data_IF_296665284292
#
_entry.id   IF_296665284292
#
_cell.length_a   1.000
_cell.length_b   1.000
_cell.length_c   1.000
_cell.angle_alpha   90.00
_cell.angle_beta   90.00
_cell.angle_gamma   90.00
#
_symmetry.space_group_name_H-M   'P 1'
#
loop_
_entity.id
_entity.type
_entity.pdbx_description
1 polymer ?
#
# COMPACT_ATOMS: atom_id res chain seq x y z
N UNK A 1 1.74 37.41 0.43
CA UNK A 1 1.26 36.91 1.85
C UNK A 1 -0.16 36.17 1.34
N UNK A 2 -0.98 36.52 1.03
CA UNK A 2 -2.37 36.06 0.61
C UNK A 2 -2.10 34.73 -0.37
N UNK A 3 -1.21 34.41 -0.99
CA UNK A 3 -0.87 33.52 -1.57
C UNK A 3 -0.30 32.69 -1.12
N UNK A 4 0.54 32.19 -0.54
CA UNK A 4 0.74 31.17 0.56
C UNK A 4 -0.11 30.57 1.52
N UNK A 5 -1.30 31.89 2.14
CA UNK A 5 -2.12 30.86 3.29
C UNK A 5 -3.35 30.15 2.82
N UNK A 6 -3.95 30.30 1.53
CA UNK A 6 -4.74 29.52 0.74
C UNK A 6 -4.37 28.29 0.88
N UNK A 7 -2.71 27.79 0.23
CA UNK A 7 -2.28 26.69 -0.11
C UNK A 7 -2.01 25.96 1.43
N UNK A 8 -1.87 27.07 2.66
CA UNK A 8 -1.22 26.21 3.50
C UNK A 8 -2.56 25.42 4.71
N UNK A 9 -3.87 26.62 4.26
CA UNK A 9 -5.28 25.99 4.59
C UNK A 9 -5.80 24.81 4.34
N UNK A 10 -5.51 24.33 2.94
CA UNK A 10 -5.77 23.10 2.22
C UNK A 10 -5.10 21.86 2.87
N UNK A 11 -3.70 22.52 3.14
CA UNK A 11 -2.78 21.18 3.71
C UNK A 11 -3.31 21.18 5.00
N UNK A 12 -3.42 21.57 6.10
CA UNK A 12 -4.46 21.74 7.38
C UNK A 12 -5.31 20.80 7.37
N UNK A 13 -6.14 21.36 6.74
CA UNK A 13 -7.84 20.97 6.34
C UNK A 13 -7.70 19.51 5.78
N UNK A 14 -6.63 19.57 4.67
CA UNK A 14 -6.31 18.30 4.75
C UNK A 14 -5.95 16.94 5.39
N UNK A 15 -5.06 17.03 6.58
CA UNK A 15 -4.54 16.57 7.28
C UNK A 15 -5.48 16.51 8.76
N UNK A 16 -6.35 16.95 8.62
CA UNK A 16 -7.12 17.07 9.60
C UNK A 16 -8.54 16.21 9.02
N UNK A 17 -9.20 16.30 7.83
CA UNK A 17 -9.42 15.60 7.52
C UNK A 17 -9.13 13.66 6.73
N UNK A 18 -7.94 13.48 6.64
CA UNK A 18 -7.30 12.47 6.55
C UNK A 18 -7.22 11.37 7.92
N UNK A 19 -6.90 12.29 8.64
CA UNK A 19 -7.15 11.57 10.31
C UNK A 19 -8.30 11.41 11.13
N UNK A 20 -9.12 12.22 10.73
CA UNK A 20 -10.81 11.62 10.92
C UNK A 20 -11.47 11.08 10.00
N UNK A 21 -10.99 10.95 8.93
CA UNK A 21 -11.53 9.55 7.91
C UNK A 21 -10.67 8.62 8.39
N UNK A 22 -9.55 8.30 8.58
CA UNK A 22 -8.81 7.04 8.92
C UNK A 22 -9.67 6.73 10.41
N UNK A 23 -9.58 7.57 11.67
CA UNK A 23 -10.24 7.22 12.63
C UNK A 23 -11.67 6.88 12.41
N UNK A 24 -12.68 6.87 11.60
CA UNK A 24 -13.99 6.83 11.20
C UNK A 24 -13.44 5.35 10.81
N UNK A 25 -12.98 5.01 9.74
CA UNK A 25 -12.54 3.93 8.62
C UNK A 25 -12.12 2.90 9.60
N UNK A 26 -11.10 3.15 10.96
CA UNK A 26 -10.79 1.95 11.19
C UNK A 26 -11.71 1.73 12.08
N UNK A 27 -12.54 2.51 12.94
CA UNK A 27 -13.36 2.31 13.95
C UNK A 27 -14.11 1.14 12.75
N UNK A 28 -14.87 1.89 12.59
CA UNK A 28 -15.76 1.09 11.73
C UNK A 28 -15.71 -0.60 11.16
N UNK A 29 -14.02 -0.65 10.48
CA UNK A 29 -13.55 -1.80 10.08
C UNK A 29 -12.89 -2.73 11.59
N UNK A 30 -12.97 -2.15 12.45
CA UNK A 30 -12.99 -3.32 13.84
C UNK A 30 -14.27 -4.17 14.39
N UNK A 31 -14.99 -2.96 14.50
CA UNK A 31 -16.72 -3.00 14.56
C UNK A 31 -17.32 -4.13 13.59
N UNK A 32 -16.66 -3.95 12.29
CA UNK A 32 -17.10 -5.07 11.15
C UNK A 32 -16.36 -6.35 11.43
N UNK A 33 -15.07 -6.58 11.60
CA UNK A 33 -14.76 -8.23 12.31
C UNK A 33 -14.97 -8.26 13.35
N UNK A 34 -15.34 -7.70 14.40
CA UNK A 34 -15.93 -8.30 16.01
C UNK A 34 -17.76 -8.57 15.36
N UNK A 35 -18.54 -8.01 14.16
CA UNK A 35 -20.17 -8.31 14.32
C UNK A 35 -20.00 -9.56 12.98
N UNK A 36 -18.98 -9.61 12.31
CA UNK A 36 -19.00 -10.94 10.77
C UNK A 36 -18.17 -12.08 11.74
N UNK A 37 -17.50 -11.26 13.18
CA UNK A 37 -16.68 -12.99 13.79
C UNK A 37 -15.34 -13.34 12.70
N UNK A 38 -15.11 -12.34 11.69
CA UNK A 38 -13.63 -12.57 10.85
C UNK A 38 -12.72 -11.86 11.70
N UNK A 39 -11.49 -12.38 11.75
CA UNK A 39 -10.15 -12.10 12.14
C UNK A 39 -9.90 -10.84 11.31
N UNK A 40 -9.20 -9.67 12.11
CA UNK A 40 -8.59 -8.69 11.90
C UNK A 40 -8.08 -7.99 10.63
N UNK A 41 -6.89 -9.19 10.43
CA UNK A 41 -6.25 -9.26 9.54
C UNK A 41 -6.62 -9.39 8.35
N UNK A 42 -8.04 -10.08 8.10
CA UNK A 42 -8.94 -10.53 6.58
C UNK A 42 -10.06 -9.16 6.58
N UNK A 43 -10.28 -8.29 7.14
CA UNK A 43 -11.03 -7.22 7.02
C UNK A 43 -9.45 -6.77 6.61
N UNK A 44 -8.05 -6.28 7.40
CA UNK A 44 -7.54 -5.80 6.69
C UNK A 44 -6.99 -5.74 5.06
N UNK A 45 -6.60 -7.35 5.15
CA UNK A 45 -6.81 -7.62 3.68
C UNK A 45 -7.51 -7.35 2.43
N UNK A 46 -8.84 -7.04 3.33
CA UNK A 46 -10.25 -6.93 2.18
C UNK A 46 -10.72 -5.24 2.19
N UNK A 47 -11.92 -5.39 3.29
CA UNK A 47 -12.28 -3.82 3.15
C UNK A 47 -11.57 -3.04 3.41
N UNK A 48 -10.38 -2.79 4.23
CA UNK A 48 -10.22 -1.66 4.68
C UNK A 48 -8.63 -1.11 3.60
N UNK A 49 -8.37 -2.27 2.85
CA UNK A 49 -7.65 -2.39 1.53
C UNK A 49 -8.12 -1.79 0.20
N UNK A 50 -9.39 -2.24 0.16
CA UNK A 50 -10.44 -2.19 -0.94
C UNK A 50 -10.44 -0.54 -0.96
N UNK A 51 -10.77 0.12 0.61
CA UNK A 51 -11.53 1.51 0.53
C UNK A 51 -10.33 2.35 0.51
N UNK A 52 -9.58 1.87 1.17
CA UNK A 52 -8.16 2.98 1.18
C UNK A 52 -7.62 2.86 -0.45
N UNK A 53 -7.56 1.88 -1.64
CA UNK A 53 -7.49 1.90 -2.96
C UNK A 53 -8.24 2.13 -4.09
N UNK A 54 -8.98 2.47 -3.27
CA UNK A 54 -10.40 3.24 -4.67
C UNK A 54 -9.65 4.57 -5.11
N UNK A 55 -9.03 5.51 -4.22
CA UNK A 55 -8.44 6.51 -5.17
C UNK A 55 -7.86 5.61 -5.89
N UNK A 56 -6.61 5.20 -6.25
CA UNK A 56 -5.74 4.73 -7.20
C UNK A 56 -6.57 3.98 -7.75
N UNK A 57 -7.58 3.18 -7.94
CA UNK A 57 -8.63 2.56 -8.84
C UNK A 57 -8.66 3.49 -10.28
N UNK A 58 -9.64 4.49 -9.03
CA UNK A 58 -10.12 5.72 -10.06
C UNK A 58 -8.84 6.96 -10.23
N UNK A 59 -7.76 7.27 -10.23
CA UNK A 59 -6.95 7.30 -10.85
C UNK A 59 -6.71 6.76 -11.90
N UNK A 60 -6.01 5.49 -11.39
CA UNK A 60 -5.52 4.52 -12.66
C UNK A 60 -6.49 4.25 -14.29
N UNK A 61 -8.01 4.40 -13.57
CA UNK A 61 -8.87 3.67 -14.41
C UNK A 61 -9.17 5.54 -15.55
N UNK A 62 -8.91 6.73 -14.98
CA UNK A 62 -9.68 7.94 -15.40
C UNK A 62 -8.28 8.02 -16.34
N UNK A 63 -7.05 7.82 -15.95
CA UNK A 63 -5.67 7.98 -16.89
C UNK A 63 -5.97 7.34 -17.81
N UNK A 64 -6.35 6.05 -18.18
CA UNK A 64 -6.51 5.03 -19.32
C UNK A 64 -7.69 5.74 -20.27
N UNK A 65 -8.68 6.51 -19.65
CA UNK A 65 -9.62 7.02 -20.51
C UNK A 65 -9.21 8.47 -21.13
N UNK A 66 -8.59 8.61 -20.34
CA UNK A 66 -7.64 10.15 -20.84
C UNK A 66 -6.51 9.94 -22.35
N UNK A 67 -6.32 8.57 -22.26
CA UNK A 67 -5.00 7.89 -22.95
C UNK A 67 -3.50 8.26 -22.32
N UNK A 68 -3.55 8.29 -20.98
CA UNK A 68 -2.22 8.08 -20.26
C UNK A 68 -1.66 6.70 -19.49
N UNK A 69 -1.62 6.05 -20.12
CA UNK A 69 -1.04 4.62 -19.53
C UNK A 69 -0.32 4.28 -18.51
N UNK A 70 0.81 5.46 -19.41
CA UNK A 70 2.24 4.95 -18.42
C UNK A 70 2.00 5.61 -16.85
N UNK A 71 0.51 6.69 -16.99
CA UNK A 71 0.41 7.40 -15.37
C UNK A 71 -0.32 6.69 -14.70
N UNK A 72 -0.97 5.34 -15.48
CA UNK A 72 -1.70 4.46 -14.72
C UNK A 72 -0.89 3.40 -14.17
N UNK A 73 0.33 3.05 -15.14
CA UNK A 73 1.07 2.02 -14.76
C UNK A 73 1.93 2.24 -13.68
N UNK A 74 2.08 3.77 -13.38
CA UNK A 74 3.29 4.12 -12.52
C UNK A 74 2.71 4.11 -11.39
N UNK A 75 1.12 4.94 -11.28
CA UNK A 75 0.72 4.87 -10.22
C UNK A 75 0.37 3.83 -8.97
N UNK A 76 0.01 3.12 -10.12
CA UNK A 76 0.14 1.33 -9.12
C UNK A 76 1.84 0.61 -8.84
N UNK A 77 2.34 0.90 -9.68
CA UNK A 77 3.86 0.59 -9.15
C UNK A 77 4.48 1.64 -8.20
N UNK A 78 4.38 2.65 -8.22
CA UNK A 78 4.52 3.42 -7.33
C UNK A 78 3.87 3.37 -5.62
N UNK A 79 2.90 3.22 -5.63
CA UNK A 79 1.90 2.91 -4.79
C UNK A 79 2.18 1.62 -4.02
N UNK A 80 2.78 0.39 -4.58
CA UNK A 80 3.16 -0.85 -4.09
C UNK A 80 4.43 -0.45 -3.49
N UNK A 81 5.12 0.29 -4.24
CA UNK A 81 6.61 0.67 -3.74
C UNK A 81 6.40 1.25 -2.01
N UNK A 82 5.56 2.59 -2.15
CA UNK A 82 5.35 3.79 -1.50
C UNK A 82 4.90 2.45 0.14
N UNK A 83 3.91 1.75 -0.44
CA UNK A 83 2.87 1.01 1.03
C UNK A 83 3.72 -0.07 1.70
N UNK A 84 5.11 -0.68 0.90
CA UNK A 84 5.53 -1.77 1.82
C UNK A 84 7.09 -0.54 2.42
N UNK A 85 7.45 0.35 2.21
CA UNK A 85 8.51 0.81 2.11
C UNK A 85 8.32 2.49 2.82
N UNK A 86 7.18 2.41 3.30
CA UNK A 86 7.04 4.31 3.79
C UNK A 86 5.91 3.64 4.68
N UNK A 87 4.47 2.92 4.14
CA UNK A 87 3.91 3.01 5.24
C UNK A 87 4.21 1.97 6.29
N UNK A 88 4.36 0.47 6.07
CA UNK A 88 5.14 -0.45 6.92
C UNK A 88 6.52 0.54 7.85
N UNK A 89 7.13 1.00 7.34
CA UNK A 89 8.11 1.34 7.81
C UNK A 89 7.64 2.79 8.86
N UNK A 90 6.88 3.46 8.24
CA UNK A 90 6.90 4.31 9.44
C UNK A 90 5.47 4.03 10.63
N UNK A 91 4.57 3.05 10.44
CA UNK A 91 3.89 2.26 11.02
C UNK A 91 4.78 1.38 11.87
N UNK A 92 5.74 0.84 11.42
CA UNK A 92 6.54 -0.11 12.59
C UNK A 92 7.29 0.87 13.20
N UNK A 93 7.95 1.87 12.99
CA UNK A 93 8.55 3.20 14.11
C UNK A 93 7.35 3.58 15.52
N UNK A 94 6.53 3.69 15.01
CA UNK A 94 5.14 3.63 15.97
C UNK A 94 5.02 2.71 16.65
N UNK A 95 4.84 1.56 16.50
CA UNK A 95 4.70 0.34 16.85
C UNK A 95 5.30 -0.68 16.02
N UNK A 96 5.86 -1.62 17.02
CA UNK A 96 6.44 -2.73 16.01
C UNK A 96 5.25 -3.99 16.17
N UNK A 97 4.99 -3.85 15.03
CA UNK A 97 3.91 -4.55 14.34
C UNK A 97 4.23 -6.01 14.71
N UNK A 98 3.03 -6.52 14.83
CA UNK A 98 3.30 -8.35 14.92
C UNK A 98 2.34 -8.95 13.68
N UNK A 99 3.78 -10.19 12.88
CA UNK A 99 3.07 -10.83 11.78
C UNK A 99 2.67 -11.80 12.10
N UNK A 100 1.63 -12.25 11.96
CA UNK A 100 0.68 -13.33 12.28
C UNK A 100 1.80 -14.60 10.79
N UNK A 101 1.83 -15.45 10.96
CA UNK A 101 2.41 -16.70 10.04
C UNK A 101 1.16 -17.15 9.23
N UNK A 102 0.36 -16.48 8.93
CA UNK A 102 -0.67 -16.96 7.63
C UNK A 102 0.04 -15.72 6.44
N UNK A 103 0.68 -14.70 7.06
CA UNK A 103 1.05 -13.50 6.36
C UNK A 103 2.13 -13.89 5.57
N UNK A 104 3.29 -14.53 6.28
CA UNK A 104 4.60 -14.77 6.02
C UNK A 104 4.32 -16.39 5.07
N UNK A 105 3.57 -17.25 5.71
CA UNK A 105 3.41 -18.53 4.98
C UNK A 105 2.63 -18.20 3.46
N UNK A 106 1.72 -17.36 3.44
CA UNK A 106 0.77 -17.35 2.54
C UNK A 106 0.57 -16.01 1.88
N UNK A 107 0.36 -14.59 2.06
CA UNK A 107 0.22 -13.37 1.96
C UNK A 107 1.40 -12.79 0.82
N UNK A 108 2.34 -12.93 1.95
CA UNK A 108 3.44 -12.61 1.39
C UNK A 108 4.08 -13.08 -0.01
N UNK A 109 4.22 -14.83 -0.09
CA UNK A 109 4.36 -15.30 -0.90
C UNK A 109 3.58 -15.20 -2.43
N UNK A 110 2.41 -15.04 -1.93
CA UNK A 110 1.84 -15.12 -3.18
C UNK A 110 1.94 -13.31 -3.71
N UNK A 111 2.01 -12.13 -3.17
CA UNK A 111 2.42 -11.04 -3.26
C UNK A 111 3.48 -10.98 -4.45
N UNK A 112 4.69 -11.77 -3.40
CA UNK A 112 6.15 -11.95 -4.73
C UNK A 112 5.64 -12.94 -5.98
N UNK A 113 5.32 -13.63 -6.00
CA UNK A 113 4.94 -14.53 -6.82
C UNK A 113 3.84 -13.44 -8.25
N UNK A 114 2.71 -12.95 -7.54
CA UNK A 114 2.12 -11.73 -8.77
C UNK A 114 3.29 -10.89 -9.16
N UNK A 115 4.05 -10.23 -8.31
CA UNK A 115 4.79 -9.14 -8.39
C UNK A 115 5.70 -9.46 -9.73
N UNK A 116 6.36 -11.21 -9.62
CA UNK A 116 7.11 -11.61 -10.46
C UNK A 116 6.71 -11.63 -11.98
N UNK A 117 5.11 -12.41 -11.61
CA UNK A 117 4.35 -12.63 -13.00
C UNK A 117 4.20 -10.59 -13.74
N UNK A 118 4.16 -10.22 -12.61
CA UNK A 118 3.63 -8.60 -13.97
C UNK A 118 4.55 -8.16 -14.57
N UNK A 119 5.81 -8.57 -13.75
CA UNK A 119 6.79 -7.75 -14.20
C UNK A 119 7.26 -8.69 -15.78
N UNK A 120 7.07 -10.13 -15.37
CA UNK A 120 6.86 -10.98 -16.44
C UNK A 120 6.52 -10.40 -17.63
N UNK A 121 5.11 -10.60 -17.41
CA UNK A 121 4.42 -9.91 -18.53
C UNK A 121 4.46 -8.93 -19.16
N UNK A 122 4.98 -7.93 -18.44
CA UNK A 122 5.12 -6.33 -18.42
C UNK A 122 6.24 -6.40 -19.24
N UNK A 123 7.22 -7.41 -19.43
CA UNK A 123 8.45 -7.42 -20.30
C UNK A 123 8.65 -6.87 -21.81
N UNK A 124 7.88 -7.20 -22.44
CA UNK A 124 7.18 -6.84 -24.16
C UNK A 124 6.89 -5.61 -23.84
N UNK A 125 6.50 -4.13 -22.80
CA UNK A 125 5.93 -3.29 -23.21
C UNK A 125 4.49 -3.14 -23.02
N UNK A 126 4.12 -4.04 -23.10
CA UNK A 126 2.81 -4.05 -23.03
C UNK A 126 1.90 -5.15 -21.93
N UNK A 127 1.00 -4.93 -21.14
CA UNK A 127 0.08 -5.43 -20.43
C UNK A 127 -1.07 -5.74 -20.80
N UNK A 128 -0.89 -7.52 -21.52
CA UNK A 128 -1.88 -7.41 -22.63
C UNK A 128 -3.53 -7.50 -22.13
N UNK A 129 -4.46 -7.14 -22.56
CA UNK A 129 -6.31 -7.96 -22.16
C UNK A 129 -6.11 -9.52 -21.66
N UNK A 130 -5.23 -10.06 -21.90
CA UNK A 130 -5.16 -12.11 -21.16
C UNK A 130 -4.56 -12.01 -20.50
N UNK A 131 -3.39 -10.69 -19.98
CA UNK A 131 -2.68 -10.61 -18.65
C UNK A 131 -3.89 -9.82 -17.95
N UNK A 132 -4.56 -8.64 -17.94
CA UNK A 132 -5.57 -8.06 -17.13
C UNK A 132 -6.84 -9.49 -16.88
N UNK A 133 -7.06 -9.62 -17.86
CA UNK A 133 -8.37 -10.58 -17.39
C UNK A 133 -7.61 -12.28 -16.45
N UNK A 134 -6.27 -12.71 -16.85
CA UNK A 134 -5.58 -13.29 -15.47
C UNK A 134 -5.63 -12.81 -14.11
N UNK A 135 -5.15 -11.80 -14.39
CA UNK A 135 -4.92 -10.71 -13.12
C UNK A 135 -6.03 -10.87 -12.50
N UNK A 136 -7.20 -10.43 -12.80
CA UNK A 136 -8.76 -10.75 -12.13
C UNK A 136 -8.98 -11.86 -12.21
N UNK A 137 -8.77 -12.62 -12.99
CA UNK A 137 -9.06 -14.30 -12.49
C UNK A 137 -8.10 -14.58 -10.94
N UNK A 138 -6.84 -14.49 -10.64
CA UNK A 138 -6.23 -14.69 -9.60
C UNK A 138 -6.67 -13.46 -8.93
N UNK A 139 -7.42 -12.43 -8.79
CA UNK A 139 -8.04 -11.89 -7.91
C UNK A 139 -9.41 -13.08 -7.50
N UNK A 140 -10.02 -13.20 -8.15
CA UNK A 140 -11.23 -14.17 -8.12
C UNK A 140 -11.32 -15.48 -7.07
N UNK A 141 -10.40 -15.88 -7.72
CA UNK A 141 -9.34 -17.10 -7.01
C UNK A 141 -8.97 -16.99 -5.20
N UNK A 142 -8.18 -15.71 -5.47
CA UNK A 142 -7.69 -15.36 -4.03
C UNK A 142 -8.91 -15.18 -3.38
N UNK A 143 -9.96 -14.40 -3.71
CA UNK A 143 -11.23 -13.67 -2.65
C UNK A 143 -11.72 -15.24 -2.20
N UNK A 144 -11.94 -16.18 -3.34
CA UNK A 144 -13.19 -17.49 -2.77
C UNK A 144 -11.72 -17.69 -1.77
N UNK A 145 -10.30 -18.15 -2.02
CA UNK A 145 -9.55 -18.52 -0.86
C UNK A 145 -9.65 -17.53 0.54
N UNK A 146 -9.46 -16.73 0.37
CA UNK A 146 -10.10 -15.75 1.87
C UNK A 146 -11.63 -16.25 2.53
N UNK A 147 -12.31 -16.27 1.68
CA UNK A 147 -13.98 -16.46 2.11
C UNK A 147 -13.87 -18.13 2.80
N UNK A 148 -13.06 -18.97 2.16
CA UNK A 148 -13.28 -20.26 2.72
C UNK A 148 -12.16 -20.78 3.74
N UNK A 149 -11.32 -19.92 4.00
CA UNK A 149 -10.47 -19.95 5.38
C UNK A 149 -10.90 -19.18 6.16
N UNK A 150 -12.00 -18.42 6.32
CA UNK A 150 -12.79 -17.69 7.17
C UNK A 150 -13.60 -18.90 8.04
N UNK A 151 -14.11 -19.82 6.65
CA UNK A 151 -15.27 -20.89 7.40
C UNK A 151 -14.46 -22.06 8.35
N UNK A 152 -13.21 -22.47 8.21
CA UNK A 152 -12.60 -23.24 8.49
C UNK A 152 -11.93 -22.45 10.28
N UNK A 153 -11.91 -21.27 10.35
CA UNK A 153 -11.12 -20.82 11.64
C UNK A 153 -12.16 -20.42 12.75
N UNK A 154 -13.90 -20.76 12.44
CA UNK A 154 -14.37 -19.80 13.52
C UNK A 154 -14.64 -19.59 15.05
N UNK A 155 -12.75 -20.73 15.32
CA UNK A 155 -12.36 -20.52 16.76
C UNK A 155 -11.76 -19.24 17.52
N UNK A 156 -11.56 -18.36 16.49
CA UNK A 156 -10.40 -17.23 17.11
C UNK A 156 -10.68 -16.03 17.49
N UNK A 157 -12.54 -15.76 17.40
CA UNK A 157 -12.88 -14.88 18.08
C UNK A 157 -13.93 -15.14 19.52
N UNK A 158 -13.69 -16.12 19.98
CA UNK A 158 -14.63 -16.33 21.04
C UNK A 158 -13.88 -15.24 22.32
N UNK A 159 -13.32 -14.38 22.89
CA UNK A 159 -12.95 -13.09 23.35
C UNK A 159 -13.52 -11.72 22.64
N UNK A 160 -14.92 -11.76 22.49
CA UNK A 160 -15.93 -10.88 22.66
C UNK A 160 -16.33 -10.36 23.01
N UNK A 161 -15.99 -8.95 23.57
CA UNK A 161 -16.34 -8.50 24.94
C UNK A 161 -17.86 -8.29 24.95
N UNK A 162 -18.75 -8.22 26.17
CA UNK A 162 -20.03 -8.22 26.24
C UNK A 162 -21.24 -7.48 25.56
N UNK A 163 -19.90 -5.80 24.78
CA UNK A 163 -20.77 -4.83 24.28
C UNK A 163 -20.88 -5.29 22.76
N UNK A 164 -20.63 -5.91 22.68
CA UNK A 164 -20.49 -6.42 20.97
C UNK A 164 -21.63 -7.23 20.61
N UNK A 165 -22.19 -8.52 22.08
CA UNK A 165 -23.94 -8.81 21.60
C UNK A 165 -24.27 -7.81 22.13
N UNK A 166 -24.20 -6.89 22.31
CA UNK A 166 -25.65 -5.85 22.39
C UNK A 166 -25.84 -5.23 20.84
N UNK A 167 -24.85 -5.01 20.08
CA UNK A 167 -24.48 -4.48 18.99
C UNK A 167 -24.90 -5.26 18.09
N UNK A 168 -24.85 -6.63 18.00
CA UNK A 168 -25.13 -7.88 17.01
C UNK A 168 -26.29 -7.67 16.77
N UNK A 169 -27.42 -6.98 17.64
CA UNK A 169 -28.70 -7.46 17.30
C UNK A 169 -29.78 -6.14 16.67
N UNK A 170 -28.26 -4.83 17.29
CA UNK A 170 -29.00 -3.35 17.21
C UNK A 170 -28.56 -3.19 15.69
N UNK A 171 -29.91 -2.86 14.95
CA UNK A 171 -30.02 -1.85 13.91
C UNK A 171 -29.32 -0.64 13.27
N UNK A 172 -29.43 0.23 14.46
CA UNK A 172 -28.95 1.26 14.48
C UNK A 172 -27.30 0.97 14.82
N UNK A 173 -26.95 0.28 15.59
CA UNK A 173 -25.34 -0.04 15.77
C UNK A 173 -24.84 -0.25 14.52
N UNK A 174 -25.90 -1.80 13.25
CA UNK A 174 -25.07 -1.69 11.88
C UNK A 174 -24.94 -0.59 10.90
N UNK A 175 -25.76 0.12 11.38
CA UNK A 175 -26.29 1.01 10.11
C UNK A 175 -24.89 2.35 10.64
N UNK A 176 -25.06 2.33 11.96
CA UNK A 176 -23.32 3.34 12.48
C UNK A 176 -22.47 3.06 11.69
N UNK A 177 -21.91 1.79 12.61
CA UNK A 177 -21.07 1.07 11.55
C UNK A 177 -20.56 1.29 9.90
N UNK A 178 -21.54 0.93 8.65
CA UNK A 178 -21.80 1.03 7.75
C UNK A 178 -21.50 2.71 7.77
N UNK A 179 -22.07 3.57 8.08
CA UNK A 179 -21.66 5.59 7.74
C UNK A 179 -20.95 5.36 8.37
N UNK A 180 -19.92 4.94 9.48
CA UNK A 180 -18.70 5.56 9.58
C UNK A 180 -17.48 4.40 8.46
N UNK A 181 -17.33 3.70 7.78
CA UNK A 181 -16.80 3.31 6.92
C UNK A 181 -17.24 4.11 5.87
N UNK A 182 -18.44 3.89 5.15
CA UNK A 182 -18.50 5.14 3.52
C UNK A 182 -17.96 6.45 4.70
N UNK A 183 -18.31 7.14 5.11
CA UNK A 183 -17.70 8.82 5.49
C UNK A 183 -16.49 8.47 5.80
N UNK A 184 -15.70 7.54 6.33
CA UNK A 184 -14.87 7.12 6.35
C UNK A 184 -13.94 7.31 5.33
N UNK A 185 -14.26 6.61 3.87
CA UNK A 185 -13.39 6.66 2.87
C UNK A 185 -13.51 7.91 2.22
N UNK A 186 -14.82 8.50 2.46
CA UNK A 186 -15.44 9.77 1.57
C UNK A 186 -13.84 11.01 2.60
N UNK A 187 -13.92 11.16 3.59
CA UNK A 187 -13.10 12.02 4.47
C UNK A 187 -11.60 11.87 3.94
N UNK A 188 -11.02 10.31 3.60
CA UNK A 188 -10.04 10.41 3.49
C UNK A 188 -9.16 10.53 2.11
N UNK A 189 -10.61 10.01 0.81
CA UNK A 189 -10.05 10.38 -0.54
C UNK A 189 -10.23 12.03 -0.80
N UNK A 190 -10.94 12.62 0.20
CA UNK A 190 -11.18 14.14 -0.13
C UNK A 190 -10.43 14.94 0.46
N UNK A 191 -10.17 14.90 1.75
CA UNK A 191 -8.22 14.86 2.59
C UNK A 191 -7.34 15.15 2.42
N UNK A 192 -7.30 13.24 1.06
CA UNK A 192 -5.90 13.54 0.04
C UNK A 192 -5.81 13.97 -0.95
N UNK A 193 -7.06 14.73 -1.78
CA UNK A 193 -7.45 15.33 -2.96
C UNK A 193 -6.29 16.75 -2.41
N UNK A 194 -7.24 17.60 -1.38
CA UNK A 194 -7.05 18.58 -0.25
C UNK A 194 -5.44 18.67 -0.22
N UNK A 195 -4.82 17.60 0.39
CA UNK A 195 -3.85 17.50 0.99
C UNK A 195 -2.99 17.85 0.04
N UNK A 196 -3.01 17.17 -1.43
CA UNK A 196 -2.01 16.72 -2.31
C UNK A 196 -2.00 18.50 -3.33
N UNK A 197 -3.40 18.69 -3.37
CA UNK A 197 -3.27 20.29 -4.39
C UNK A 197 -2.89 21.37 -3.06
N UNK A 198 -3.27 21.61 -2.06
CA UNK A 198 -2.50 22.70 -1.27
C UNK A 198 -0.89 21.88 -1.61
N UNK A 199 0.07 21.41 -1.02
CA UNK A 199 1.54 20.60 -1.45
C UNK A 199 1.70 20.96 -2.68
N UNK A 200 0.84 20.51 -3.50
CA UNK A 200 1.76 20.94 -5.40
C UNK A 200 1.66 22.46 -5.37
N UNK A 201 0.39 23.49 -4.63
CA UNK A 201 0.15 24.47 -4.91
C UNK A 201 1.54 25.36 -4.21
N UNK A 202 1.69 25.02 -3.18
CA UNK A 202 2.83 26.04 -2.50
C UNK A 202 3.99 25.49 -2.61
N UNK A 203 4.60 24.26 -3.14
CA UNK A 203 5.60 23.77 -3.82
C UNK A 203 6.10 24.28 -5.39
N UNK A 204 4.84 24.88 -5.90
CA UNK A 204 5.09 25.42 -7.32
C UNK A 204 5.28 26.68 -6.65
N UNK A 205 4.70 27.42 -5.86
CA UNK A 205 4.93 28.51 -5.02
C UNK A 205 6.29 29.27 -4.58
N UNK A 206 6.78 28.09 -3.78
CA UNK A 206 8.31 27.99 -3.74
C UNK A 206 9.65 27.85 -4.96
N UNK A 207 8.91 27.83 -5.91
CA UNK A 207 9.81 27.52 -7.42
C UNK A 207 10.59 25.78 -7.28
N UNK A 208 9.91 24.85 -6.74
CA UNK A 208 10.39 23.47 -7.21
C UNK A 208 9.59 23.06 -8.27
N UNK A 209 10.56 22.54 -9.14
CA UNK A 209 10.72 21.74 -9.99
C UNK A 209 8.98 21.02 -10.41
N UNK A 210 8.42 21.01 -11.17
CA UNK A 210 7.12 20.65 -11.20
C UNK A 210 7.39 19.56 -11.74
N UNK A 211 8.74 18.63 -11.98
CA UNK A 211 8.78 17.13 -11.82
C UNK A 211 8.94 16.77 -10.98
N UNK A 212 9.58 17.33 -9.83
CA UNK A 212 9.80 16.84 -8.46
C UNK A 212 8.64 16.28 -7.56
N UNK A 213 7.75 17.68 -7.88
CA UNK A 213 6.20 17.62 -7.28
C UNK A 213 5.64 16.78 -7.84
N UNK A 214 5.49 16.27 -9.05
CA UNK A 214 4.79 14.79 -9.39
C UNK A 214 4.72 13.90 -9.14
N UNK A 215 6.73 13.71 -9.33
CA UNK A 215 7.28 12.26 -8.65
C UNK A 215 7.10 11.96 -7.38
N UNK A 216 7.04 13.24 -6.14
CA UNK A 216 6.92 12.89 -4.84
C UNK A 216 5.37 13.07 -4.50
N UNK A 217 5.25 14.49 -4.73
CA UNK A 217 3.61 14.88 -3.62
C UNK A 217 2.59 14.39 -4.46
N UNK A 218 2.64 14.39 -6.11
CA UNK A 218 1.46 13.46 -6.09
C UNK A 218 1.62 12.09 -6.32
N UNK A 219 2.48 11.14 -6.39
CA UNK A 219 2.74 9.96 -6.65
C UNK A 219 2.52 9.36 -5.51
N UNK A 220 2.64 10.05 -4.02
CA UNK A 220 2.01 9.50 -3.20
C UNK A 220 1.21 9.86 -2.63
N UNK A 221 0.58 10.82 -3.40
CA UNK A 221 -0.85 11.80 -2.89
C UNK A 221 -2.23 10.50 -2.33
N UNK A 222 -2.23 9.80 -3.87
CA UNK A 222 -3.24 8.59 -4.01
C UNK A 222 -3.11 7.18 -2.30
N UNK A 223 -2.10 7.15 -1.72
CA UNK A 223 -1.44 6.11 -0.90
C UNK A 223 -1.31 6.95 0.47
N UNK A 224 -2.20 7.97 0.56
CA UNK A 224 -1.84 9.17 1.58
C UNK A 224 -2.89 8.25 2.44
N UNK A 225 -4.19 7.83 2.45
CA UNK A 225 -5.10 6.72 3.00
C UNK A 225 -4.83 5.93 3.52
N UNK A 226 -3.87 5.31 2.81
CA UNK A 226 -2.93 3.53 2.94
C UNK A 226 -1.94 4.07 4.49
N UNK A 227 -1.39 5.21 4.48
CA UNK A 227 -0.91 5.66 5.25
C UNK A 227 -1.17 5.88 6.79
N UNK A 228 -2.64 6.87 6.52
CA UNK A 228 -3.17 7.31 7.72
C UNK A 228 -4.14 6.00 8.45
N UNK A 229 -4.28 5.45 7.67
CA UNK A 229 -5.64 4.12 8.18
C UNK A 229 -4.35 3.07 8.69
N UNK A 230 -3.02 2.70 8.14
CA UNK A 230 -1.84 1.93 8.79
C UNK A 230 -1.60 2.20 10.15
N UNK A 231 -1.10 4.08 10.41
CA UNK A 231 -0.80 4.67 11.25
C UNK A 231 -2.16 4.79 12.76
N UNK A 232 -3.19 4.92 11.68
CA UNK A 232 -4.38 5.00 13.41
C UNK A 232 -4.00 3.50 13.59
N UNK A 233 -4.30 2.21 12.85
CA UNK A 233 -4.54 1.12 13.42
C UNK A 233 -3.15 0.78 13.92
N UNK A 234 -1.99 1.16 13.93
CA UNK A 234 -0.56 1.08 14.96
C UNK A 234 -0.75 1.52 15.80
N UNK A 235 -1.63 2.34 16.27
CA UNK A 235 -1.58 3.49 17.46
C UNK A 235 -2.57 2.77 18.46
N UNK A 236 -3.57 2.30 17.82
CA UNK A 236 -4.36 1.88 18.30
C UNK A 236 -4.02 -0.12 19.04
N UNK A 237 -2.80 -0.51 17.99
CA UNK A 237 -2.16 -1.65 18.32
C UNK A 237 -2.83 -2.92 17.62
N UNK A 238 -3.63 -2.41 16.73
CA UNK A 238 -4.26 -3.00 15.65
C UNK A 238 -3.47 -3.49 14.57
N UNK A 239 -2.46 -4.30 14.91
CA UNK A 239 -1.00 -4.62 13.84
C UNK A 239 -1.10 -5.43 12.72
N UNK A 240 -2.36 -6.28 13.27
CA UNK A 240 -3.10 -6.98 12.28
C UNK A 240 -3.88 -6.25 10.88
N UNK A 241 -4.48 -5.09 11.49
CA UNK A 241 -5.53 -3.94 10.41
C UNK A 241 -4.30 -3.47 9.68
N UNK A 242 -3.10 -3.37 10.32
CA UNK A 242 -2.26 -2.51 9.54
C UNK A 242 -1.42 -3.00 8.71
N UNK A 243 -0.61 -4.33 8.76
CA UNK A 243 -0.52 -5.31 7.89
C UNK A 243 -1.56 -5.69 6.73
N UNK A 244 -2.57 -5.95 6.94
CA UNK A 244 -3.12 -6.51 6.23
C UNK A 244 -3.77 -5.22 5.48
N UNK A 245 -4.08 -3.98 5.51
CA UNK A 245 -4.39 -2.94 4.67
C UNK A 245 -3.15 -2.81 3.28
N UNK A 246 -1.65 -2.90 4.14
CA UNK A 246 -0.81 -2.85 3.41
C UNK A 246 -0.47 -3.73 2.20
N UNK A 247 -0.78 -5.03 2.49
CA UNK A 247 -0.51 -6.55 1.82
C UNK A 247 -1.89 -6.78 0.91
N UNK A 248 -2.95 -6.13 1.24
CA UNK A 248 -4.28 -6.55 0.99
C UNK A 248 -3.66 -5.06 -0.04
N UNK A 249 -3.66 -3.74 -0.17
CA UNK A 249 -3.78 -2.66 -1.03
C UNK A 249 -2.73 -2.68 -2.33
N UNK A 250 -1.46 -3.82 -1.85
CA UNK A 250 -0.40 -4.20 -2.73
C UNK A 250 -0.71 -5.37 -3.63
N UNK A 251 -1.99 -6.43 -2.97
CA UNK A 251 -2.21 -7.00 -4.01
C UNK A 251 -3.22 -7.09 -4.64
N UNK A 252 -4.21 -5.88 -4.44
CA UNK A 252 -5.61 -5.54 -5.23
C UNK A 252 -4.80 -4.02 -6.13
N UNK A 253 -3.71 -3.31 -5.93
CA UNK A 253 -3.18 -2.35 -7.01
C UNK A 253 -3.11 -3.36 -7.89
N UNK A 254 -2.18 -4.70 -7.73
CA UNK A 254 -1.50 -5.55 -9.15
C UNK A 254 -2.56 -6.44 -9.89
N UNK A 255 -3.60 -6.82 -8.80
CA UNK A 255 -4.08 -7.50 -9.38
C UNK A 255 -6.34 -6.90 -9.79
N UNK A 256 -6.39 -6.35 -9.40
CA UNK A 256 -7.44 -5.37 -9.36
C UNK A 256 -7.12 -4.15 -10.41
N UNK A 257 -6.30 -3.34 -9.97
CA UNK A 257 -6.43 -1.97 -10.74
C UNK A 257 -5.07 -2.34 -11.96
N UNK A 258 -4.23 -2.89 -11.82
CA UNK A 258 -3.45 -3.39 -13.18
C UNK A 258 -4.60 -3.97 -14.21
N UNK A 259 -4.90 -5.08 -13.42
CA UNK A 259 -5.78 -6.23 -14.44
C UNK A 259 -6.97 -5.22 -15.31
N UNK A 260 -7.56 -4.40 -14.14
CA UNK A 260 -8.87 -3.94 -14.59
C UNK A 260 -8.29 -2.27 -15.81
N UNK A 261 -7.21 -2.18 -15.47
CA UNK A 261 -6.66 -1.04 -16.65
C UNK A 261 -6.55 -1.76 -17.75
N UNK A 262 -5.33 -2.99 -17.78
CA UNK A 262 -5.05 -3.56 -18.86
C UNK A 262 -6.24 -4.30 -19.77
N UNK A 263 -7.38 -4.61 -19.06
CA UNK A 263 -9.13 -4.99 -19.53
C UNK A 263 -9.41 -3.91 -20.14
N UNK A 264 -9.80 -2.57 -19.59
CA UNK A 264 -10.16 -1.17 -20.25
C UNK A 264 -9.45 -0.81 -21.84
N UNK A 265 -7.84 -1.15 -21.03
CA UNK A 265 -7.11 -0.98 -22.29
C UNK A 265 -7.43 -1.82 -23.72
N UNK A 266 -8.22 -2.53 -23.62
CA UNK A 266 -8.58 -3.37 -24.96
C UNK A 266 -7.49 -4.22 -25.35
N UNK A 267 -7.67 -4.26 -26.81
CA UNK A 267 -6.70 -5.16 -27.42
C UNK A 267 -5.78 -4.50 -27.93
N UNK A 268 -5.34 -3.35 -27.82
CA UNK A 268 -4.39 -2.09 -27.37
C UNK A 268 -3.27 -2.53 -26.72
N UNK A 269 -4.05 -3.21 -25.42
CA UNK A 269 -3.04 -3.80 -23.92
C UNK A 269 -2.69 -2.18 -23.35
N UNK A 270 -2.31 -2.14 -22.06
CA UNK A 270 -1.84 -1.42 -21.45
C UNK A 270 -0.30 -1.16 -21.64
N UNK A 271 0.34 0.60 -22.54
CA UNK A 271 1.30 0.81 -22.31
C UNK A 271 2.33 0.43 -21.01
N UNK A 272 3.77 0.05 -20.92
CA UNK A 272 4.13 0.10 -20.05
C UNK A 272 5.35 0.44 -20.31
N UNK A 273 6.00 1.33 -19.84
CA UNK A 273 7.09 2.14 -20.20
C UNK A 273 8.71 1.23 -20.35
N UNK A 274 9.47 1.74 -20.98
CA UNK A 274 10.87 0.97 -20.85
C UNK A 274 11.50 1.16 -19.45
N UNK A 275 11.36 2.55 -18.85
CA UNK A 275 11.64 3.06 -17.70
C UNK A 275 11.30 2.18 -16.38
N UNK A 276 9.57 2.29 -16.40
CA UNK A 276 9.34 1.40 -15.31
C UNK A 276 9.35 -0.17 -15.17
N UNK A 277 9.47 -0.48 -16.67
CA UNK A 277 10.53 -2.26 -16.68
C UNK A 277 11.44 -2.47 -16.14
N UNK A 278 12.52 -1.59 -16.36
CA UNK A 278 14.00 -1.94 -16.10
C UNK A 278 14.25 -1.33 -14.58
N UNK A 279 13.40 -0.32 -13.79
CA UNK A 279 13.94 0.24 -12.85
C UNK A 279 12.94 -0.48 -11.92
N UNK A 280 11.66 0.42 -12.18
CA UNK A 280 10.62 0.51 -10.96
C UNK A 280 10.16 -0.73 -10.67
N UNK A 281 9.31 -1.72 -11.63
CA UNK A 281 9.00 -3.52 -11.59
C UNK A 281 10.31 -4.37 -10.73
N UNK A 282 11.44 -4.36 -11.52
CA UNK A 282 12.43 -5.01 -10.16
C UNK A 282 12.33 -4.40 -8.85
N UNK A 283 12.43 -3.38 -8.44
CA UNK A 283 12.44 -2.47 -7.21
C UNK A 283 11.19 -3.12 -6.52
N UNK A 284 10.34 -2.45 -7.33
CA UNK A 284 8.80 -3.29 -6.48
C UNK A 284 8.98 -4.44 -6.13
N UNK A 285 9.20 -5.86 -7.19
CA UNK A 285 9.96 -7.54 -6.96
C UNK A 285 10.87 -7.11 -5.63
N UNK A 286 11.88 -6.61 -5.65
CA UNK A 286 12.73 -6.73 -4.53
C UNK A 286 11.87 -6.04 -3.13
N UNK A 287 11.31 -4.82 -3.08
CA UNK A 287 10.81 -4.44 -1.98
C UNK A 287 10.11 -5.74 -1.22
N UNK A 288 9.09 -6.15 -2.09
CA UNK A 288 8.56 -7.47 -2.04
C UNK A 288 9.00 -8.53 -1.34
N UNK A 289 10.18 -8.91 -1.69
CA UNK A 289 11.01 -9.97 -1.53
C UNK A 289 11.57 -9.62 -0.19
N UNK A 290 12.01 -8.37 0.13
CA UNK A 290 12.37 -7.90 1.30
C UNK A 290 10.79 -8.21 2.61
N UNK A 291 10.41 -8.03 2.36
CA UNK A 291 8.83 -8.37 3.49
C UNK A 291 9.43 -9.88 3.97
N UNK A 292 10.33 -10.81 2.95
CA UNK A 292 9.68 -12.33 3.94
C UNK A 292 11.17 -12.44 4.88
N UNK A 293 11.89 -12.04 4.78
CA UNK A 293 13.06 -12.11 5.79
C UNK A 293 12.79 -11.08 7.10
N UNK A 294 12.12 -10.13 6.95
CA UNK A 294 11.50 -8.98 7.73
C UNK A 294 10.66 -9.31 8.33
N UNK A 295 9.22 -9.83 8.08
CA UNK A 295 8.27 -10.68 8.87
C UNK A 295 8.13 -11.90 9.34
N UNK A 296 9.39 -12.91 8.36
CA UNK A 296 9.69 -14.33 9.14
C UNK A 296 10.95 -13.80 10.66
N UNK A 297 11.97 -12.28 10.24
CA UNK A 297 12.66 -11.93 11.39
C UNK A 297 11.42 -12.08 12.95
N UNK A 298 11.71 -12.93 14.31
CA UNK A 298 11.13 -12.86 15.24
C UNK A 298 9.17 -12.30 15.15
N UNK A 299 8.96 -12.72 13.88
CA UNK A 299 7.35 -12.91 13.83
C UNK A 299 6.79 -11.01 14.07
N UNK A 300 7.48 -10.30 14.22
CA UNK A 300 7.42 -8.60 13.83
C UNK A 300 8.33 -8.12 13.54
N UNK A 301 7.55 -6.79 12.91
CA UNK A 301 8.32 -5.92 12.14
C UNK A 301 9.05 -4.79 13.44
N UNK A 302 10.18 -4.59 13.18
CA UNK A 302 10.79 -3.60 14.61
C UNK A 302 11.12 -2.15 14.04
N UNK A 303 11.19 -1.58 15.19
CA UNK A 303 11.56 -0.20 14.74
C UNK A 303 12.75 0.24 13.55
N UNK A 304 13.94 -0.24 13.98
CA UNK A 304 14.84 -0.70 13.26
C UNK A 304 14.74 -0.87 11.81
N UNK A 305 13.73 -1.98 11.45
CA UNK A 305 13.31 -2.65 10.34
C UNK A 305 12.63 -1.53 9.61
N UNK A 306 12.06 -0.68 10.32
CA UNK A 306 10.72 0.18 9.71
C UNK A 306 12.02 1.53 9.35
N UNK A 307 12.83 2.20 10.49
CA UNK A 307 14.02 2.89 9.84
C UNK A 307 14.13 2.47 8.56
N UNK A 308 15.07 1.11 8.49
CA UNK A 308 15.60 0.35 7.01
C UNK A 308 14.21 0.75 5.60
N UNK A 309 13.40 0.21 6.19
CA UNK A 309 12.61 0.62 4.73
C UNK A 309 12.25 2.08 4.20
N UNK A 310 12.34 2.86 5.40
CA UNK A 310 12.26 4.71 5.25
C UNK A 310 13.41 5.23 4.22
N UNK A 311 14.79 4.43 4.90
CA UNK A 311 15.41 4.90 4.06
C UNK A 311 15.69 4.10 2.72
N UNK A 312 15.62 3.37 2.36
CA UNK A 312 15.24 2.76 1.08
C UNK A 312 14.57 3.17 -0.25
N UNK A 313 13.57 3.82 0.42
CA UNK A 313 12.18 4.66 -0.26
C UNK A 313 13.52 5.98 -0.42
N UNK A 314 13.72 6.81 0.10
CA UNK A 314 14.67 8.25 0.47
C UNK A 314 15.53 8.18 -0.97
N UNK A 315 16.29 6.49 -0.90
CA UNK A 315 17.10 6.81 -1.76
C UNK A 315 16.66 6.15 -3.22
N UNK A 316 15.50 5.31 -3.12
CA UNK A 316 15.01 5.21 -4.37
C UNK A 316 14.24 6.72 -5.00
N UNK A 317 13.71 7.52 -4.16
CA UNK A 317 13.29 9.01 -4.59
C UNK A 317 14.53 9.79 -4.92
N UNK A 318 15.53 9.57 -4.37
CA UNK A 318 16.88 10.13 -4.86
C UNK A 318 17.49 9.72 -6.05
N UNK A 319 17.43 7.99 -6.42
CA UNK A 319 17.60 7.95 -8.07
C UNK A 319 16.91 8.48 -8.99
N UNK A 320 15.38 8.71 -8.58
CA UNK A 320 14.30 9.19 -9.31
C UNK A 320 14.94 10.74 -9.92
N UNK A 321 15.03 11.21 -8.70
CA UNK A 321 15.21 12.55 -9.05
C UNK A 321 16.68 12.88 -9.74
N UNK A 322 18.06 12.53 -9.48
CA UNK A 322 19.06 12.55 -9.99
C UNK A 322 18.94 11.70 -11.15
N UNK A 323 18.31 11.20 -11.32
CA UNK A 323 17.96 10.52 -13.12
C UNK A 323 16.96 11.83 -14.41
N UNK A 324 16.66 12.82 -13.68
CA UNK A 324 16.10 13.81 -14.25
C UNK A 324 16.89 14.69 -14.61
N UNK A 325 18.30 14.90 -13.62
CA UNK A 325 19.23 15.60 -13.96
C UNK A 325 20.07 15.42 -14.82
N UNK A 326 20.11 13.48 -15.02
CA UNK A 326 21.37 13.31 -16.17
C UNK A 326 22.53 13.63 -15.48
N UNK A 327 23.18 13.50 -14.02
CA UNK A 327 24.29 13.01 -13.58
C UNK A 327 24.93 11.56 -13.80
N UNK A 328 25.95 12.05 -14.52
CA UNK A 328 27.26 10.85 -14.33
C UNK A 328 27.45 9.75 -13.31
N UNK A 329 26.79 10.18 -12.23
CA UNK A 329 26.99 9.23 -11.05
C UNK A 329 26.21 8.05 -11.03
N UNK A 330 25.19 8.13 -11.81
CA UNK A 330 24.04 7.03 -11.62
C UNK A 330 23.94 5.88 -11.62
N UNK A 331 24.48 5.40 -12.65
CA UNK A 331 25.14 3.53 -12.59
C UNK A 331 25.85 3.37 -11.19
N UNK A 332 26.85 3.76 -10.91
CA UNK A 332 27.71 3.62 -9.64
C UNK A 332 26.51 3.29 -8.26
N UNK A 333 25.60 5.05 -8.04
CA UNK A 333 24.95 4.65 -7.05
C UNK A 333 23.54 3.54 -7.47
N UNK A 334 23.33 3.01 -8.02
CA UNK A 334 22.34 2.34 -8.77
C UNK A 334 23.23 0.49 -8.12
N UNK A 335 23.82 0.53 -8.41
CA UNK A 335 24.65 -0.61 -8.17
C UNK A 335 24.74 -1.02 -6.51
N UNK A 336 25.29 0.90 -6.01
CA UNK A 336 25.49 0.64 -4.60
C UNK A 336 24.22 0.49 -3.79
N UNK A 337 23.29 1.08 -4.57
CA UNK A 337 21.71 0.74 -3.54
C UNK A 337 21.50 -0.99 -4.13
N UNK A 338 21.88 -1.95 -5.16
CA UNK A 338 21.46 -2.93 -5.04
C UNK A 338 22.48 -3.69 -4.25
N UNK A 339 23.71 -3.57 -3.95
CA UNK A 339 24.45 -4.28 -2.94
C UNK A 339 24.17 -4.14 -1.29
N UNK A 340 23.47 -2.79 -1.72
CA UNK A 340 22.88 -2.56 0.07
C UNK A 340 21.97 -3.16 0.58
N UNK A 341 20.71 -3.51 -0.78
CA UNK A 341 19.61 -4.15 -0.68
C UNK A 341 20.09 -5.32 -0.38
N UNK A 342 21.21 -6.33 -1.04
CA UNK A 342 21.29 -7.98 -1.04
C UNK A 342 22.02 -7.90 0.22
N UNK A 343 23.05 -6.93 0.75
CA UNK A 343 23.48 -7.22 2.30
C UNK A 343 22.51 -6.87 2.92
N UNK A 344 21.74 -5.96 3.11
CA UNK A 344 20.09 -5.59 4.28
C UNK A 344 19.98 -7.39 4.12
N UNK A 345 19.11 -7.33 3.44
CA UNK A 345 18.80 -8.95 2.93
C UNK A 345 19.06 -10.23 3.46
N UNK A 346 20.76 -10.06 3.55
CA UNK A 346 21.60 -11.29 3.96
C UNK A 346 22.01 -11.07 5.75
N UNK A 347 22.22 -9.65 5.93
CA UNK A 347 22.11 -9.30 6.96
C UNK A 347 21.01 -10.05 7.99
N UNK A 348 19.39 -9.72 7.56
CA UNK A 348 18.73 -10.20 8.23
C UNK A 348 18.54 -11.80 8.30
N UNK A 349 19.03 -12.42 7.30
CA UNK A 349 18.84 -13.80 7.06
C UNK A 349 19.87 -14.19 8.06
N UNK A 350 21.26 -13.65 8.40
CA UNK A 350 22.37 -14.26 9.31
C UNK A 350 21.89 -13.51 10.79
N UNK A 351 21.04 -12.72 10.85
CA UNK A 351 20.75 -12.55 11.92
C UNK A 351 19.88 -13.25 12.61
N UNK A 352 18.79 -14.04 12.06
CA UNK A 352 17.67 -15.03 12.16
C UNK A 352 18.17 -16.66 12.67
N UNK A 353 19.52 -16.74 11.75
CA UNK A 353 20.13 -17.95 11.61
C UNK A 353 21.34 -18.13 13.23
N UNK A 354 21.81 -16.86 13.74
CA UNK A 354 22.67 -17.14 14.46
C UNK A 354 21.77 -16.71 16.08
N UNK A 355 20.36 -16.58 16.04
CA UNK A 355 19.20 -16.40 16.47
C UNK A 355 18.93 -18.05 17.26
N UNK A 356 18.88 -18.90 16.12
CA UNK A 356 18.38 -20.26 16.32
C UNK A 356 19.69 -21.21 16.67
N UNK A 357 20.53 -20.48 16.85
CA UNK A 357 22.03 -21.33 17.18
C UNK A 357 21.95 -20.54 18.61
N UNK A 358 21.62 -20.03 19.40
CA UNK A 358 21.83 -19.70 20.42
C UNK A 358 20.30 -19.98 21.71
N UNK A 359 19.38 -20.62 21.05
CA UNK A 359 18.28 -20.85 21.73
C UNK A 359 17.78 -22.78 21.75
#
# INVERSE_FOLDING_TARGET
>A
MSDFLFPIIEIFLGVVLLFTGGEFFIQGAIFLSLILGIPQIVIGLTVVSLGTSSPELLVSLSSILKGSDSLAASNVIGSNIFNVLVVLGISSLITPLKVKSRIVRRDVPLLMAISCAVWAMSSTGLLTLQAGIFLIFCLILNTIWEINTINEKGEETKDAEPEIEELKDNYKGKMNILLKLILGIFLLSFGSNILVNGSQTLATLLGVNEIVIGLTIVATGTSLPELVTSIIAAFKGKTDLAIGNVIGSNLLNQLLILGSCSIFSGFKGLVIEQSLIKVDLPFMVLTTFACLPIFWSKGKITRIEGFILLNLYIFYILDKILFLNEFNFLSELRIGLFIYFALLIVFLIVQEKLKFSNS
#
